data_IF_284379810684
#
_entry.id   IF_284379810684
#
_cell.length_a   1.000
_cell.length_b   1.000
_cell.length_c   1.000
_cell.angle_alpha   90.00
_cell.angle_beta   90.00
_cell.angle_gamma   90.00
#
_symmetry.space_group_name_H-M   'P 1'
#
loop_
_entity.id
_entity.type
_entity.pdbx_description
1 polymer ?
#
# COMPACT_ATOMS: atom_id res chain seq x y z
N UNK A 1 -0.29 -2.85 -5.32
CA UNK A 1 -1.10 -3.73 -4.97
C UNK A 1 -0.45 -4.99 -5.27
N UNK A 2 -0.25 -5.37 -5.89
CA UNK A 2 0.51 -6.73 -6.93
C UNK A 2 2.02 -7.01 -6.31
N UNK A 3 3.05 -5.78 -6.28
CA UNK A 3 3.98 -5.91 -5.74
C UNK A 3 4.25 -6.03 -4.54
N UNK A 4 3.41 -5.90 -3.72
CA UNK A 4 3.43 -5.91 -2.03
C UNK A 4 2.84 -7.57 -1.93
N UNK A 5 2.19 -8.19 -2.37
CA UNK A 5 1.32 -9.36 -2.58
C UNK A 5 2.48 -10.26 -3.32
N UNK A 6 2.97 -10.34 -3.88
CA UNK A 6 4.70 -10.82 -5.02
C UNK A 6 5.42 -11.08 -3.97
N UNK A 7 5.64 -9.76 -3.04
CA UNK A 7 6.88 -9.66 -2.33
C UNK A 7 6.39 -10.60 -0.54
N UNK A 8 5.34 -10.58 -0.37
CA UNK A 8 4.93 -11.55 0.86
C UNK A 8 4.87 -13.03 0.09
N UNK A 9 4.96 -13.69 -1.15
CA UNK A 9 5.00 -14.67 -1.62
C UNK A 9 6.04 -15.31 -1.60
N UNK A 10 7.09 -14.04 -2.14
CA UNK A 10 8.32 -14.43 -1.89
C UNK A 10 9.18 -14.80 -0.36
N UNK A 11 9.04 -14.17 0.10
CA UNK A 11 9.74 -13.98 1.16
C UNK A 11 8.71 -14.40 2.14
N UNK A 12 7.58 -15.57 1.93
CA UNK A 12 7.02 -16.17 3.21
C UNK A 12 5.95 -15.75 4.21
N UNK A 13 5.87 -14.27 3.89
CA UNK A 13 5.76 -13.17 5.07
C UNK A 13 4.26 -13.39 5.46
N UNK A 14 2.92 -14.65 4.96
CA UNK A 14 1.81 -15.07 5.64
C UNK A 14 0.60 -15.01 4.45
N UNK A 15 -0.35 -14.80 4.71
CA UNK A 15 -1.46 -14.63 3.50
C UNK A 15 -1.95 -13.98 3.91
N UNK A 16 -2.38 -12.70 3.06
CA UNK A 16 -3.33 -11.77 3.32
C UNK A 16 -4.38 -12.01 3.03
N UNK A 17 -5.42 -11.77 3.80
CA UNK A 17 -6.73 -12.14 3.77
C UNK A 17 -7.77 -10.28 3.13
N UNK A 18 -7.17 -9.68 3.20
CA UNK A 18 -7.49 -8.13 3.07
C UNK A 18 -6.25 -7.67 2.23
N UNK A 19 -6.94 -6.39 0.88
CA UNK A 19 -5.63 -5.62 0.51
C UNK A 19 -4.85 -4.82 1.92
N UNK A 20 -5.39 -4.29 2.98
CA UNK A 20 -5.19 -4.02 4.03
C UNK A 20 -4.27 -4.46 4.89
N UNK A 21 -4.24 -5.84 4.61
CA UNK A 21 -3.12 -6.75 5.43
C UNK A 21 -2.38 -7.38 4.65
N UNK A 22 -1.60 -6.80 3.24
CA UNK A 22 -0.42 -6.75 2.60
C UNK A 22 0.48 -5.47 3.19
N UNK A 23 -0.29 -4.62 3.32
CA UNK A 23 0.36 -3.39 4.22
C UNK A 23 1.12 -3.65 5.60
N UNK A 24 -0.25 -4.28 6.39
CA UNK A 24 0.06 -4.94 7.87
C UNK A 24 1.46 -6.25 8.04
N UNK A 25 1.47 -6.91 6.52
CA UNK A 25 2.47 -7.83 6.83
C UNK A 25 3.66 -7.43 6.32
N UNK A 26 3.64 -6.37 5.35
CA UNK A 26 5.01 -5.81 4.99
C UNK A 26 5.38 -5.15 6.17
N UNK A 27 4.77 -4.48 7.18
CA UNK A 27 5.48 -3.91 8.25
C UNK A 27 5.24 -4.62 9.26
N UNK A 28 5.04 -5.19 9.80
CA UNK A 28 5.20 -6.57 10.64
C UNK A 28 6.74 -7.20 10.19
N UNK A 29 7.12 -6.67 9.21
CA UNK A 29 8.58 -7.50 9.00
C UNK A 29 9.17 -6.99 7.99
N UNK A 30 9.63 -5.61 9.00
CA UNK A 30 10.04 -4.33 8.68
C UNK A 30 10.25 -4.18 7.04
N UNK A 31 9.44 -4.49 6.49
CA UNK A 31 10.01 -3.91 5.35
C UNK A 31 9.34 -2.43 4.65
N UNK A 32 8.58 -1.65 5.32
CA UNK A 32 7.94 -0.50 5.37
C UNK A 32 7.59 -0.19 6.67
N UNK A 33 8.05 1.16 7.44
CA UNK A 33 7.64 1.59 8.74
C UNK A 33 6.01 1.33 8.54
N UNK A 34 5.53 1.87 10.04
CA UNK A 34 4.37 1.46 10.19
C UNK A 34 3.17 2.78 9.87
N UNK A 35 4.05 3.93 9.75
CA UNK A 35 3.29 5.26 9.19
C UNK A 35 2.87 5.13 8.23
N UNK A 36 4.15 4.59 7.07
CA UNK A 36 3.75 4.70 5.47
C UNK A 36 2.49 3.52 5.51
N UNK A 37 2.58 2.23 6.16
CA UNK A 37 1.82 0.97 6.08
C UNK A 37 0.23 1.97 6.66
N UNK A 38 0.33 2.37 7.46
CA UNK A 38 -0.89 2.79 7.71
C UNK A 38 -1.67 4.60 6.94
N UNK A 39 -0.49 4.80 6.17
CA UNK A 39 -1.29 5.74 4.96
C UNK A 39 -1.57 5.03 3.87
N UNK A 40 -0.96 3.72 3.70
CA UNK A 40 -1.76 3.33 2.58
C UNK A 40 -2.62 1.94 2.61
N UNK A 41 -3.13 1.76 3.97
CA UNK A 41 -4.25 1.45 4.11
C UNK A 41 -5.67 1.95 4.25
N UNK A 42 -5.34 3.20 4.51
CA UNK A 42 -6.19 4.16 4.42
C UNK A 42 -6.78 4.61 2.77
N UNK A 43 -5.72 4.31 2.10
CA UNK A 43 -5.82 5.11 0.64
C UNK A 43 -6.92 3.62 0.07
N UNK A 44 -5.91 2.16 0.21
CA UNK A 44 -6.63 1.45 0.58
C UNK A 44 -8.59 1.57 0.71
N UNK A 45 -8.86 1.82 1.70
CA UNK A 45 -9.91 1.86 2.58
C UNK A 45 -10.92 3.06 1.80
N UNK A 46 -10.09 4.06 1.04
CA UNK A 46 -10.76 5.46 0.75
C UNK A 46 -11.38 4.62 -1.20
N UNK A 47 -10.62 3.84 -1.71
CA UNK A 47 -10.52 3.15 -3.31
C UNK A 47 -12.17 2.68 -2.64
N UNK A 48 -12.44 1.73 -2.03
CA UNK A 48 -13.12 0.52 -1.60
C UNK A 48 -14.85 1.77 -1.23
N UNK A 49 -14.86 2.73 -0.91
CA UNK A 49 -15.78 3.87 -0.31
C UNK A 49 -15.81 4.36 -1.87
N UNK A 50 -15.37 4.78 -2.50
CA UNK A 50 -15.18 5.62 -3.55
C UNK A 50 -16.05 4.57 -4.71
N UNK A 51 -15.68 3.35 -4.52
CA UNK A 51 -15.96 1.93 -5.40
C UNK A 51 -17.83 1.84 -5.37
N UNK A 52 -18.38 2.15 -4.07
CA UNK A 52 -19.44 1.65 -3.26
C UNK A 52 -20.31 2.65 -3.12
N UNK A 53 -19.14 3.90 -3.18
CA UNK A 53 -20.51 4.81 -2.48
C UNK A 53 -20.75 6.29 -4.08
N UNK A 54 -21.13 5.70 -5.12
CA UNK A 54 -21.58 6.58 -6.29
C UNK A 54 -22.45 7.33 -5.99
N UNK A 55 -22.75 8.03 -5.07
CA UNK A 55 -23.43 8.83 -4.62
C UNK A 55 -22.75 10.25 -4.61
N UNK A 56 -22.75 10.74 -5.82
CA UNK A 56 -22.81 12.13 -6.06
C UNK A 56 -21.74 13.42 -5.59
N UNK A 57 -20.88 13.51 -4.41
CA UNK A 57 -20.08 13.99 -3.45
C UNK A 57 -18.92 13.99 -3.37
N UNK A 58 -18.02 13.07 -3.97
CA UNK A 58 -16.64 13.23 -3.60
C UNK A 58 -15.59 13.28 -5.12
N UNK A 59 -16.01 14.27 -6.04
CA UNK A 59 -14.90 13.93 -7.16
C UNK A 59 -13.60 14.60 -6.48
N UNK A 60 -13.58 15.76 -5.41
CA UNK A 60 -12.57 16.57 -5.42
C UNK A 60 -11.96 16.32 -4.23
N UNK A 61 -12.13 15.07 -3.40
CA UNK A 61 -11.63 14.78 -2.41
C UNK A 61 -10.97 13.62 -2.99
N UNK A 62 -11.55 12.71 -4.06
CA UNK A 62 -10.68 11.35 -5.50
C UNK A 62 -9.76 12.55 -5.73
N UNK A 63 -10.10 13.49 -6.43
CA UNK A 63 -8.76 14.33 -6.79
C UNK A 63 -7.57 14.33 -6.22
N UNK A 64 -7.79 15.13 -5.29
CA UNK A 64 -6.69 15.23 -4.03
C UNK A 64 -6.11 14.14 -3.63
N UNK A 65 -6.42 13.33 -3.29
CA UNK A 65 -6.18 12.34 -2.79
C UNK A 65 -5.12 10.95 -4.26
N UNK A 66 -5.73 11.51 -5.49
CA UNK A 66 -4.85 11.00 -6.29
C UNK A 66 -3.46 11.87 -6.63
N UNK A 67 -3.75 12.64 -6.79
CA UNK A 67 -2.77 14.44 -6.80
C UNK A 67 -1.91 14.42 -5.72
N UNK A 68 -2.12 14.17 -4.16
CA UNK A 68 -1.78 14.48 -3.08
C UNK A 68 -0.54 12.90 -2.54
N UNK A 69 -1.11 11.79 -3.07
CA UNK A 69 -0.91 10.41 -2.40
C UNK A 69 -0.03 9.52 -3.96
N UNK A 70 0.19 10.30 -4.35
CA UNK A 70 1.25 9.48 -5.67
C UNK A 70 2.67 9.82 -5.36
N UNK A 71 2.89 10.55 -4.40
CA UNK A 71 4.33 10.63 -3.42
C UNK A 71 4.38 9.44 -2.56
N UNK A 72 3.29 8.87 -1.73
CA UNK A 72 3.22 8.16 -0.92
C UNK A 72 4.05 6.13 -1.80
N UNK A 73 3.45 6.29 -3.08
CA UNK A 73 3.85 5.35 -3.78
C UNK A 73 5.33 5.67 -4.58
N UNK A 74 5.71 6.70 -4.44
CA UNK A 74 7.40 6.91 -4.84
C UNK A 74 8.15 6.35 -3.95
N UNK A 75 7.79 6.74 -2.37
CA UNK A 75 8.02 6.05 -1.08
C UNK A 75 8.46 4.96 -1.27
N UNK A 76 7.44 3.92 -1.32
CA UNK A 76 6.88 2.72 -1.17
C UNK A 76 7.75 1.94 -2.61
N UNK A 77 7.69 2.07 -3.59
CA UNK A 77 8.96 1.76 -4.27
C UNK A 77 10.38 1.55 -4.37
N UNK A 78 10.50 2.67 -3.58
CA UNK A 78 11.91 3.10 -3.25
C UNK A 78 12.60 2.15 -2.10
N UNK A 79 11.41 2.02 -1.18
CA UNK A 79 11.72 1.22 -0.12
C UNK A 79 11.92 -0.55 -0.27
N UNK A 80 11.03 -0.47 -1.39
CA UNK A 80 11.04 -2.07 -2.15
C UNK A 80 12.31 -2.28 -2.57
N UNK A 81 12.67 -1.81 -3.57
CA UNK A 81 13.80 -1.89 -4.35
C UNK A 81 15.26 -1.75 -3.43
N UNK A 82 15.20 -0.84 -2.64
CA UNK A 82 16.48 -0.69 -1.90
C UNK A 82 16.78 -1.58 -1.02
N UNK A 83 15.60 -2.29 -0.31
CA UNK A 83 15.70 -3.70 0.30
C UNK A 83 15.92 -4.78 -0.56
N UNK A 84 15.20 -5.09 -1.81
CA UNK A 84 15.79 -5.96 -2.74
C UNK A 84 16.94 -5.92 -3.20
N UNK A 85 17.69 -4.51 -3.05
CA UNK A 85 19.17 -4.69 -3.96
C UNK A 85 19.88 -5.29 -2.57
N UNK A 86 19.81 -5.26 -0.97
CA UNK A 86 20.36 -5.35 -0.40
C UNK A 86 19.89 -7.03 0.01
N UNK A 87 18.87 -7.23 -0.10
CA UNK A 87 18.89 -8.86 0.69
C UNK A 87 18.88 -9.79 -0.78
N UNK A 88 19.75 -9.45 -1.69
CA UNK A 88 20.44 -10.15 -3.16
C UNK A 88 22.14 -10.26 -3.30
N UNK A 89 22.50 -9.98 -1.90
CA UNK A 89 23.62 -9.94 -2.05
C UNK A 89 24.09 -11.44 -0.32
#
# INVERSE_FOLDING_TARGET
MDVGQHLIRRERLGVPQSARDVFTLLAQNDWIDEALADALKRMVGFRNIAVHDYQALQLPITVAIIERRLDDFLIYTRAVILRDAASSQ
#
